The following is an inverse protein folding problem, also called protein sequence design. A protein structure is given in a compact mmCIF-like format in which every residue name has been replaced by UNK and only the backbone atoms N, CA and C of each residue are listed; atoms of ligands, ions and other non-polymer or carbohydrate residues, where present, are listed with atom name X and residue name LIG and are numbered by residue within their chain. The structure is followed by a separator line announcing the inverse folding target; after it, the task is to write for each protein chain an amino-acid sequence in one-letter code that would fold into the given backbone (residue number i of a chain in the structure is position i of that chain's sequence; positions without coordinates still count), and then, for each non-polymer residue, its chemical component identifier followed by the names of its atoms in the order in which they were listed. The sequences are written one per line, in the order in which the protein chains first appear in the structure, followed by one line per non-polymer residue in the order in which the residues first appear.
data_IF_281365306064
#
_entry.id   IF_281365306064
#
_cell.length_a   1.000
_cell.length_b   1.000
_cell.length_c   1.000
_cell.angle_alpha   90.00
_cell.angle_beta   90.00
_cell.angle_gamma   90.00
#
_symmetry.space_group_name_H-M   'P 1'
#
loop_
_entity.id
_entity.type
_entity.pdbx_description
1 polymer ?
#
# COMPACT_ATOMS: atom_id res chain seq x y z
N UNK A 1 -21.45 -0.10 -0.74
CA UNK A 1 -20.00 -1.26 -0.96
C UNK A 1 -18.95 -0.06 -1.19
N UNK A 2 -17.08 -0.19 -0.63
CA UNK A 2 -16.47 0.90 -1.00
C UNK A 2 -15.98 0.81 -2.33
N UNK A 3 -16.04 1.32 -3.25
CA UNK A 3 -15.70 1.60 -4.72
C UNK A 3 -14.20 1.87 -4.79
N UNK A 4 -12.98 2.40 -3.77
CA UNK A 4 -12.31 3.00 -3.75
C UNK A 4 -11.31 2.88 -2.72
N UNK A 5 -10.03 2.21 -2.99
CA UNK A 5 -9.29 2.25 -1.28
C UNK A 5 -8.78 3.60 -1.41
N UNK A 6 -9.00 4.30 0.19
CA UNK A 6 -8.72 5.35 0.23
C UNK A 6 -7.88 5.52 0.49
N UNK A 7 -6.75 5.86 -0.11
CA UNK A 7 -5.17 6.35 0.02
C UNK A 7 -5.37 7.59 0.51
N UNK A 8 -3.99 7.47 2.60
CA UNK A 8 -3.63 9.04 2.30
C UNK A 8 -2.48 9.33 1.78
N UNK A 9 -2.75 10.80 2.14
CA UNK A 9 -1.35 11.72 1.26
C UNK A 9 0.12 11.35 1.71
N UNK A 10 1.09 11.04 0.79
CA UNK A 10 2.47 11.60 1.19
C UNK A 10 3.41 12.41 2.24
N UNK A 11 2.55 13.63 1.95
CA UNK A 11 3.16 14.55 2.59
C UNK A 11 1.85 14.87 3.71
N UNK A 12 2.50 14.91 4.97
CA UNK A 12 1.81 15.17 6.19
C UNK A 12 1.03 16.74 6.43
N UNK A 13 1.66 17.70 5.46
CA UNK A 13 0.82 18.69 5.67
C UNK A 13 -0.64 18.79 4.79
N UNK A 14 -0.63 17.94 3.65
CA UNK A 14 -2.08 17.61 3.66
C UNK A 14 -2.83 17.21 4.68
N UNK A 15 -2.72 16.16 5.81
CA UNK A 15 -3.76 16.09 6.77
C UNK A 15 -4.22 17.26 7.42
N UNK A 16 -4.26 18.27 7.40
CA UNK A 16 -4.24 19.50 7.99
C UNK A 16 -5.73 19.74 7.94
N UNK A 17 -6.96 19.89 8.65
CA UNK A 17 -8.30 20.02 8.61
C UNK A 17 -8.96 19.18 8.19
N UNK A 18 -8.23 17.87 8.10
CA UNK A 18 -8.94 16.39 7.27
C UNK A 18 -9.89 16.25 8.39
N UNK A 19 -11.39 15.84 7.54
CA UNK A 19 -12.32 15.09 8.99
C UNK A 19 -11.85 13.45 9.15
N UNK A 20 -12.04 13.69 10.90
CA UNK A 20 -11.92 12.38 11.38
C UNK A 20 -12.32 11.02 11.13
N UNK A 21 -13.61 11.09 10.25
CA UNK A 21 -13.95 9.72 9.72
C UNK A 21 -13.24 9.51 8.20
N UNK A 22 -12.70 10.63 7.76
CA UNK A 22 -12.01 10.30 6.51
C UNK A 22 -10.49 9.44 7.10
N UNK A 23 -9.93 10.33 7.45
CA UNK A 23 -8.49 9.96 8.92
C UNK A 23 -8.43 8.30 9.01
N UNK A 24 -9.76 7.91 9.85
CA UNK A 24 -9.92 6.63 10.14
C UNK A 24 -10.15 5.58 8.96
N UNK A 25 -10.17 6.31 7.61
CA UNK A 25 -10.39 4.94 6.40
C UNK A 25 -9.22 4.80 6.13
N UNK A 26 -8.21 5.91 6.46
CA UNK A 26 -6.77 6.11 5.27
C UNK A 26 -5.96 4.76 5.44
N UNK A 27 -5.75 3.97 4.60
CA UNK A 27 -4.44 2.69 4.87
C UNK A 27 -3.86 3.45 5.88
N UNK A 28 -2.99 4.10 6.30
CA UNK A 28 -2.16 4.77 7.07
C UNK A 28 -2.44 4.82 8.43
N UNK A 29 -4.04 4.62 8.46
CA UNK A 29 -4.46 5.11 9.46
C UNK A 29 -3.74 4.06 10.88
N UNK A 30 -4.11 4.15 11.87
CA UNK A 30 -2.58 3.25 13.41
C UNK A 30 -4.00 2.00 13.40
N UNK A 31 -4.99 2.47 13.07
CA UNK A 31 -6.05 0.83 13.47
C UNK A 31 -5.91 -0.37 12.14
N UNK A 32 -5.64 0.96 11.29
CA UNK A 32 -5.67 0.04 9.65
C UNK A 32 -4.12 -0.71 9.31
N UNK A 33 -3.06 -0.04 10.39
CA UNK A 33 -1.68 -0.77 10.28
C UNK A 33 -1.26 -2.17 10.40
N UNK A 34 -2.53 -2.43 11.23
CA UNK A 34 -2.57 -3.92 12.09
C UNK A 34 -2.66 -5.00 11.38
N UNK A 35 -1.73 -5.89 11.11
CA UNK A 35 -1.36 -6.77 10.42
C UNK A 35 -1.08 -6.61 8.68
N UNK A 36 -0.72 -4.49 8.72
CA UNK A 36 -0.52 -4.83 7.17
C UNK A 36 1.57 -4.88 7.33
N UNK A 37 2.11 -4.90 6.50
CA UNK A 37 3.44 -4.90 6.11
C UNK A 37 4.23 -4.02 5.18
N UNK A 38 4.85 -3.08 5.48
CA UNK A 38 5.33 -2.15 4.74
C UNK A 38 6.15 -3.12 3.80
N UNK A 39 6.07 -2.22 2.49
CA UNK A 39 6.61 -2.36 1.34
C UNK A 39 8.26 -2.63 1.07
N UNK A 40 9.31 -3.37 1.70
CA UNK A 40 10.68 -3.47 0.98
C UNK A 40 10.72 -3.17 -0.36
N UNK A 41 10.90 -1.51 -0.37
CA UNK A 41 11.40 -1.20 -1.79
C UNK A 41 12.59 -1.28 -2.54
N UNK A 42 13.69 -1.85 -1.68
CA UNK A 42 15.18 -2.46 -2.14
C UNK A 42 15.39 -4.00 -2.52
N UNK A 43 14.49 -4.72 -1.84
CA UNK A 43 14.38 -6.26 -1.80
C UNK A 43 13.27 -6.02 -3.27
N UNK A 44 12.63 -5.36 -3.56
CA UNK A 44 11.95 -5.65 -4.91
C UNK A 44 12.62 -4.71 -5.82
N UNK A 45 13.62 -3.62 -5.51
CA UNK A 45 14.31 -3.30 -6.62
C UNK A 45 15.55 -4.26 -6.77
N UNK A 46 15.61 -5.04 -6.21
CA UNK A 46 17.08 -5.91 -6.40
C UNK A 46 16.53 -7.31 -6.83
N UNK A 47 15.66 -7.60 -6.97
CA UNK A 47 14.83 -8.79 -7.47
C UNK A 47 13.75 -9.06 -7.97
N UNK A 48 13.42 -7.85 -8.22
CA UNK A 48 11.70 -7.57 -8.86
C UNK A 48 11.82 -8.59 -10.34
N UNK A 49 13.01 -8.14 -11.55
CA UNK A 49 12.97 -8.81 -12.42
C UNK A 49 12.45 -10.53 -12.29
N UNK A 50 13.91 -11.13 -11.42
CA UNK A 50 13.79 -12.83 -11.22
C UNK A 50 12.25 -12.60 -10.92
N UNK A 51 11.61 -12.50 -9.63
CA UNK A 51 10.33 -12.86 -9.09
C UNK A 51 9.44 -12.58 -10.40
N UNK A 52 9.36 -11.77 -11.29
CA UNK A 52 8.45 -11.60 -12.23
C UNK A 52 8.35 -12.87 -13.24
N UNK A 53 10.03 -13.02 -13.87
CA UNK A 53 9.82 -14.21 -14.66
C UNK A 53 9.68 -15.47 -14.57
N UNK A 54 9.71 -15.53 -12.86
CA UNK A 54 9.34 -17.02 -12.08
C UNK A 54 8.01 -16.87 -12.01
N UNK A 55 6.90 -16.04 -11.66
CA UNK A 55 5.73 -15.88 -11.59
C UNK A 55 5.21 -15.96 -13.16
N UNK A 56 5.52 -15.21 -14.09
CA UNK A 56 5.12 -15.53 -15.40
C UNK A 56 5.17 -16.86 -15.66
N UNK A 57 6.55 -17.46 -15.59
CA UNK A 57 6.69 -19.03 -15.92
C UNK A 57 5.67 -20.17 -14.66
N UNK A 58 5.25 -19.87 -13.99
CA UNK A 58 4.01 -20.37 -12.91
C UNK A 58 2.96 -20.36 -13.60
N UNK A 59 2.62 -19.12 -14.03
CA UNK A 59 0.89 -19.08 -14.97
C UNK A 59 0.99 -19.48 -16.25
N UNK A 60 2.15 -19.28 -16.93
CA UNK A 60 2.00 -19.67 -18.35
C UNK A 60 2.05 -21.35 -18.70
N UNK A 61 2.42 -22.47 -17.39
CA UNK A 61 2.10 -23.85 -17.56
C UNK A 61 0.83 -24.57 -16.89
#
# INVERSE_FOLDING_TARGET
MVKYVAYGPADLRAYEGMDEKVLSKLTLAPKNLVGQYPQDVEFWGTNGTKLSEGFDSMLLK
#
